data_IF_535761721856
#
_entry.id   IF_535761721856
#
_cell.length_a   1.000
_cell.length_b   1.000
_cell.length_c   1.000
_cell.angle_alpha   90.00
_cell.angle_beta   90.00
_cell.angle_gamma   90.00
#
_symmetry.space_group_name_H-M   'P 1'
#
loop_
_entity.id
_entity.type
_entity.pdbx_description
1 polymer ?
#
# COMPACT_ATOMS: atom_id res chain seq x y z
N UNK A 1 2.16 35.42 3.53
CA UNK A 1 1.41 34.39 2.52
C UNK A 1 2.15 33.11 2.57
N UNK A 2 2.88 32.61 3.49
CA UNK A 2 3.52 31.67 2.90
C UNK A 2 3.42 30.81 4.64
N UNK A 3 3.12 30.96 5.30
CA UNK A 3 2.93 30.21 6.56
C UNK A 3 1.63 29.22 7.21
N UNK A 4 1.04 28.98 6.02
CA UNK A 4 -0.55 28.99 6.47
C UNK A 4 -0.42 27.22 5.60
N UNK A 5 0.28 26.64 4.60
CA UNK A 5 -0.22 25.47 3.96
C UNK A 5 0.98 24.57 4.30
N UNK A 6 2.21 24.36 5.29
CA UNK A 6 2.57 23.44 5.71
C UNK A 6 1.79 22.87 6.97
N UNK A 7 1.04 23.33 7.94
CA UNK A 7 0.45 23.13 8.85
C UNK A 7 -0.87 22.08 8.39
N UNK A 8 -1.41 22.26 7.52
CA UNK A 8 -2.60 21.38 6.50
C UNK A 8 -2.50 20.07 6.27
N UNK A 9 -0.73 20.04 5.69
CA UNK A 9 -0.51 18.36 5.48
C UNK A 9 -0.29 17.73 6.38
N UNK A 10 0.14 18.22 7.81
CA UNK A 10 0.35 17.46 8.63
C UNK A 10 -1.42 16.74 9.28
N UNK A 11 -1.98 17.32 9.13
CA UNK A 11 -3.44 17.01 10.21
C UNK A 11 -4.36 16.46 8.79
N UNK A 12 -3.52 16.29 7.14
CA UNK A 12 -4.25 15.21 6.48
C UNK A 12 -3.41 13.90 6.94
N UNK A 13 -2.69 13.76 7.61
CA UNK A 13 -1.74 12.48 7.25
C UNK A 13 -2.42 12.00 8.46
N UNK A 14 -2.31 12.39 9.74
CA UNK A 14 -3.58 12.42 10.73
C UNK A 14 -4.77 11.87 10.89
N UNK A 15 -5.63 12.61 9.99
CA UNK A 15 -6.79 12.52 9.31
C UNK A 15 -7.29 11.14 8.29
N UNK A 16 -5.93 10.93 7.25
CA UNK A 16 -6.09 9.81 6.74
C UNK A 16 -5.87 8.25 7.44
N UNK A 17 -5.13 8.52 8.48
CA UNK A 17 -5.13 7.55 9.67
C UNK A 17 -5.87 6.52 10.39
N UNK A 18 -7.16 7.63 10.13
CA UNK A 18 -8.92 7.53 10.70
C UNK A 18 -9.40 7.41 10.14
N UNK A 19 -9.29 7.37 8.60
CA UNK A 19 -10.68 7.32 7.91
C UNK A 19 -10.99 5.90 8.00
N UNK A 20 -10.73 4.29 8.35
CA UNK A 20 -11.45 3.41 8.30
C UNK A 20 -12.38 3.28 9.09
N UNK A 21 -13.13 4.18 9.82
CA UNK A 21 -13.97 3.98 10.86
C UNK A 21 -15.53 4.49 10.60
N UNK A 22 -15.64 5.09 9.15
CA UNK A 22 -16.84 5.65 8.56
C UNK A 22 -17.75 5.10 7.86
N UNK A 23 -17.94 3.84 7.71
CA UNK A 23 -19.13 3.14 7.30
C UNK A 23 -20.25 2.66 8.18
N UNK A 24 -20.75 3.18 8.22
CA UNK A 24 -22.04 3.30 9.28
C UNK A 24 -23.66 4.67 9.22
N UNK A 25 -24.53 4.29 9.19
CA UNK A 25 -25.84 4.78 8.93
C UNK A 25 -26.03 5.83 9.43
N UNK A 26 -27.02 7.12 9.48
CA UNK A 26 -27.44 8.28 10.28
C UNK A 26 -27.09 8.62 11.36
N UNK A 27 -27.06 7.80 12.20
CA UNK A 27 -26.26 7.84 13.62
C UNK A 27 -24.75 8.30 13.87
N UNK A 28 -24.42 7.99 12.72
CA UNK A 28 -22.71 8.42 12.46
C UNK A 28 -22.27 9.88 12.28
N UNK A 29 -23.43 10.89 11.78
CA UNK A 29 -23.32 11.93 11.67
C UNK A 29 -23.29 12.77 12.88
N UNK A 30 -23.42 12.36 13.71
CA UNK A 30 -23.49 13.18 15.25
C UNK A 30 -22.58 12.80 16.04
N UNK A 31 -21.92 11.39 15.33
CA UNK A 31 -20.76 10.87 16.10
C UNK A 31 -19.53 11.56 14.94
N UNK A 32 -19.29 11.80 13.78
CA UNK A 32 -18.59 12.41 13.17
C UNK A 32 -18.04 13.95 13.13
N UNK A 33 -18.95 14.65 13.78
CA UNK A 33 -18.82 16.22 13.86
C UNK A 33 -17.86 15.96 15.65
N UNK A 34 -18.16 15.00 16.55
CA UNK A 34 -17.68 15.38 17.36
C UNK A 34 -15.99 14.84 17.25
N UNK A 35 -15.89 13.26 16.56
CA UNK A 35 -14.31 12.62 16.27
C UNK A 35 -13.43 13.66 15.31
N UNK A 36 -14.40 14.81 14.55
CA UNK A 36 -13.30 15.74 13.98
C UNK A 36 -12.76 16.86 15.24
N UNK A 37 -13.75 17.00 15.48
CA UNK A 37 -13.52 18.09 17.11
C UNK A 37 -12.51 17.54 17.82
N UNK A 38 -12.50 16.16 18.31
CA UNK A 38 -12.10 15.68 19.09
C UNK A 38 -10.14 15.46 18.52
N UNK A 39 -10.39 15.27 17.08
CA UNK A 39 -8.96 14.69 16.36
C UNK A 39 -8.17 16.30 16.45
N UNK A 40 -8.99 17.36 16.29
CA UNK A 40 -8.40 18.70 16.12
C UNK A 40 -8.32 19.15 17.29
N UNK A 41 -8.43 18.02 18.41
CA UNK A 41 -8.81 18.49 19.95
C UNK A 41 -7.06 17.53 20.52
N UNK A 42 -7.13 16.76 20.16
CA UNK A 42 -5.64 16.61 20.45
C UNK A 42 -4.43 17.57 19.95
N UNK A 43 -3.54 17.59 21.51
CA UNK A 43 -3.09 18.64 21.77
C UNK A 43 -1.30 18.28 20.53
N UNK A 44 -0.71 19.39 20.18
CA UNK A 44 0.37 19.15 19.65
C UNK A 44 1.24 18.13 19.99
N UNK A 45 1.00 17.72 22.16
CA UNK A 45 1.76 16.67 22.45
C UNK A 45 1.86 15.73 21.84
N UNK A 46 -0.25 15.09 21.95
CA UNK A 46 -0.12 13.88 21.97
C UNK A 46 -0.28 13.32 20.53
N UNK A 47 -0.32 14.44 19.39
CA UNK A 47 0.01 14.43 18.23
C UNK A 47 1.32 14.21 17.36
N UNK A 48 2.51 14.65 18.69
CA UNK A 48 3.94 14.29 17.94
C UNK A 48 3.97 12.76 18.53
N UNK A 49 3.55 12.82 20.01
CA UNK A 49 3.75 11.17 20.83
C UNK A 49 3.30 10.37 19.68
N UNK A 50 1.99 10.67 18.87
CA UNK A 50 1.50 10.06 17.94
C UNK A 50 2.45 9.71 16.46
N UNK A 51 3.03 10.66 16.06
CA UNK A 51 4.11 10.75 15.34
C UNK A 51 5.09 9.76 15.61
N UNK A 52 5.53 10.34 16.91
CA UNK A 52 7.36 9.24 17.72
C UNK A 52 7.03 8.41 17.62
N UNK A 53 5.65 7.24 18.58
CA UNK A 53 5.41 6.00 18.37
C UNK A 53 5.23 5.62 17.07
N UNK A 54 5.04 5.97 15.89
CA UNK A 54 5.08 5.55 14.78
C UNK A 54 6.22 5.43 14.17
N UNK A 55 6.95 6.57 14.22
CA UNK A 55 8.71 6.91 13.89
C UNK A 55 9.73 5.87 14.02
N UNK A 56 9.63 5.94 16.02
CA UNK A 56 10.21 4.36 16.28
C UNK A 56 10.04 3.53 16.16
N UNK A 57 8.75 2.48 15.70
CA UNK A 57 8.23 1.64 15.15
C UNK A 57 8.77 1.16 13.65
N UNK A 58 9.07 2.45 13.39
CA UNK A 58 9.52 2.18 11.83
C UNK A 58 10.98 2.10 11.74
N UNK A 59 11.97 3.15 12.51
CA UNK A 59 13.40 2.92 12.87
C UNK A 59 14.10 1.58 12.78
N UNK A 60 13.26 0.83 13.81
CA UNK A 60 14.12 -0.50 14.49
C UNK A 60 13.42 -1.35 12.78
N UNK A 61 12.64 -1.62 12.16
CA UNK A 61 12.19 -2.16 11.31
C UNK A 61 12.84 -2.19 9.88
N UNK A 62 13.33 -0.62 10.13
CA UNK A 62 14.63 0.11 8.92
C UNK A 62 15.62 -0.81 9.26
N UNK A 63 16.40 -0.70 10.43
CA UNK A 63 17.47 -1.01 10.80
C UNK A 63 18.44 -2.72 10.11
N UNK A 64 16.74 -3.66 10.42
CA UNK A 64 17.07 -5.06 10.48
C UNK A 64 16.73 -5.45 8.58
N UNK A 65 16.87 -4.50 7.75
CA UNK A 65 16.43 -5.48 6.57
C UNK A 65 15.63 -5.71 6.08
N UNK A 66 15.17 -6.49 6.78
CA UNK A 66 13.72 -7.56 6.51
C UNK A 66 12.91 -6.90 5.99
N UNK A 67 12.35 -5.57 6.41
CA UNK A 67 11.06 -4.76 6.64
C UNK A 67 10.96 -4.52 4.86
N UNK A 68 9.82 -4.71 3.84
CA UNK A 68 9.36 -4.04 2.97
C UNK A 68 8.90 -2.97 3.34
N UNK A 69 8.82 -1.58 2.61
CA UNK A 69 7.58 -0.65 3.19
C UNK A 69 6.67 -0.29 1.48
N UNK A 70 5.57 0.16 1.92
CA UNK A 70 4.35 0.32 0.91
C UNK A 70 4.01 1.74 1.51
N UNK A 71 3.26 3.12 0.24
CA UNK A 71 2.77 3.79 0.79
C UNK A 71 0.98 3.30 1.44
N UNK A 72 0.94 3.82 2.11
CA UNK A 72 -0.62 3.58 2.76
C UNK A 72 -1.58 3.48 1.80
N UNK A 73 -1.81 4.39 1.04
CA UNK A 73 -2.68 4.33 -0.29
C UNK A 73 -3.13 3.30 -0.95
N UNK A 74 -1.59 2.54 -1.41
CA UNK A 74 -1.31 1.61 -2.00
C UNK A 74 -1.89 0.32 -0.79
N UNK A 75 -1.97 0.17 0.17
CA UNK A 75 -2.46 -0.73 0.70
C UNK A 75 -4.29 -0.51 1.02
N UNK A 76 -4.63 0.49 0.20
CA UNK A 76 -5.85 0.63 0.62
C UNK A 76 -7.02 0.60 -0.49
N UNK A 77 -6.08 0.97 -1.47
CA UNK A 77 -6.23 0.55 -3.13
C UNK A 77 -5.39 0.42 -3.70
N UNK A 78 -5.74 -0.97 -4.75
CA UNK A 78 -4.85 -1.88 -5.53
C UNK A 78 -4.60 -1.87 -7.02
N UNK A 79 -3.73 -1.72 -7.59
CA UNK A 79 -3.71 -2.02 -9.20
C UNK A 79 -3.99 -3.11 -9.38
N UNK A 80 -4.12 -2.98 -11.34
CA UNK A 80 -4.59 -4.18 -11.69
C UNK A 80 -4.62 -5.28 -11.52
N UNK A 81 -5.15 -6.55 -11.32
CA UNK A 81 -4.26 -8.08 -10.63
C UNK A 81 -3.92 -8.68 -12.20
N UNK A 82 -5.03 -8.30 -13.50
CA UNK A 82 -4.75 -8.57 -14.68
C UNK A 82 -4.54 -7.51 -15.63
N UNK A 83 -4.57 -7.48 -16.84
CA UNK A 83 -3.80 -6.57 -17.65
C UNK A 83 -5.62 -5.87 -18.09
N UNK A 84 -5.79 -4.66 -18.00
CA UNK A 84 -7.51 -4.59 -18.15
C UNK A 84 -7.63 -4.04 -19.44
N UNK A 85 -6.85 -4.37 -20.03
CA UNK A 85 -6.45 -3.23 -21.99
C UNK A 85 -7.44 -1.96 -21.84
N UNK A 86 -7.04 -1.21 -21.24
CA UNK A 86 -7.76 -0.57 -20.80
C UNK A 86 -6.46 1.18 -20.23
N UNK A 87 -6.53 2.10 -21.00
CA UNK A 87 -6.20 3.44 -20.19
C UNK A 87 -5.89 4.28 -19.05
N UNK A 88 -6.62 3.96 -19.01
CA UNK A 88 -7.88 4.64 -17.36
C UNK A 88 -8.39 3.50 -16.73
N UNK A 89 -7.63 2.98 -15.69
CA UNK A 89 -8.47 2.40 -14.09
C UNK A 89 -8.33 2.73 -13.00
N UNK A 90 -9.51 2.83 -12.47
CA UNK A 90 -9.60 3.22 -11.52
C UNK A 90 -10.27 2.30 -9.96
N UNK A 91 -10.07 2.32 -9.00
CA UNK A 91 -10.42 1.40 -7.74
C UNK A 91 -10.28 1.86 -6.14
N UNK A 92 -11.23 1.91 -4.97
CA UNK A 92 -11.15 2.17 -4.15
C UNK A 92 -12.24 2.07 -3.30
N UNK A 93 -12.38 2.64 -2.43
CA UNK A 93 -13.71 2.49 -1.39
C UNK A 93 -14.60 4.09 -1.45
N UNK A 94 -15.70 4.05 -1.19
CA UNK A 94 -16.43 5.40 -1.14
C UNK A 94 -15.83 6.84 -0.14
N UNK A 95 -14.01 6.25 -0.08
CA UNK A 95 -13.64 7.23 0.75
C UNK A 95 -12.14 7.50 0.06
N UNK A 96 -11.80 7.10 -0.79
CA UNK A 96 -10.26 6.72 -1.01
C UNK A 96 -10.38 6.42 -2.77
N UNK A 97 -10.11 6.79 -3.53
CA UNK A 97 -9.99 6.56 -4.77
C UNK A 97 -8.65 6.36 -5.47
N UNK A 98 -8.17 5.52 -6.18
CA UNK A 98 -7.14 5.08 -7.04
C UNK A 98 -7.09 5.11 -8.31
N UNK A 99 -6.87 6.33 -8.87
CA UNK A 99 -7.12 5.77 -10.10
C UNK A 99 -5.48 6.33 -11.09
N UNK A 100 -5.59 5.24 -11.96
CA UNK A 100 -4.15 5.05 -12.92
C UNK A 100 -4.06 5.69 -14.44
N UNK A 101 -3.46 6.57 -14.79
CA UNK A 101 -3.99 7.00 -16.45
C UNK A 101 -2.45 6.05 -16.84
N UNK A 102 -2.43 5.30 -18.13
CA UNK A 102 -1.45 4.66 -18.70
C UNK A 102 -0.76 5.66 -19.87
N UNK A 103 0.28 5.34 -19.83
CA UNK A 103 1.09 5.57 -21.07
C UNK A 103 0.69 5.05 -22.33
N UNK A 104 0.29 5.55 -23.27
CA UNK A 104 -0.24 5.15 -24.44
C UNK A 104 0.57 4.05 -25.20
N UNK A 105 1.80 4.31 -24.89
CA UNK A 105 2.90 3.23 -25.61
C UNK A 105 3.36 1.75 -24.72
N UNK A 106 3.21 1.96 -23.65
CA UNK A 106 3.94 1.57 -22.05
C UNK A 106 2.32 0.58 -21.58
N UNK A 107 1.15 0.84 -21.82
CA UNK A 107 0.28 0.10 -21.28
C UNK A 107 0.06 0.62 -19.60
N UNK A 108 -0.83 -0.33 -19.55
CA UNK A 108 -1.21 -0.39 -17.86
C UNK A 108 0.12 -1.03 -17.25
N UNK A 109 0.54 -0.78 -16.12
CA UNK A 109 1.09 -1.56 -14.49
C UNK A 109 -0.03 -2.59 -14.25
N UNK A 110 0.16 -4.36 -14.31
CA UNK A 110 -1.06 -4.87 -13.58
C UNK A 110 0.22 -6.40 -13.01
N UNK A 111 -0.66 -6.92 -12.10
CA UNK A 111 -0.31 -7.94 -12.07
C UNK A 111 0.79 -8.22 -10.97
N UNK A 112 1.55 -9.35 -10.69
CA UNK A 112 2.51 -9.03 -9.63
C UNK A 112 4.07 -8.30 -9.56
N UNK A 113 4.11 -8.46 -11.04
CA UNK A 113 5.33 -7.20 -10.72
C UNK A 113 5.67 -5.88 -10.28
N UNK A 114 4.52 -5.00 -10.93
CA UNK A 114 4.49 -3.54 -10.54
C UNK A 114 4.62 -3.74 -8.97
N UNK A 115 3.94 -4.51 -8.03
CA UNK A 115 3.47 -4.49 -7.06
C UNK A 115 4.83 -5.25 -6.03
N UNK A 116 5.90 -5.98 -6.39
CA UNK A 116 6.88 -6.53 -6.32
C UNK A 116 8.28 -5.20 -6.77
N UNK A 117 7.94 -4.12 -7.71
CA UNK A 117 8.57 -3.42 -7.61
C UNK A 117 8.60 -2.08 -6.52
N UNK A 118 7.33 -1.65 -6.31
CA UNK A 118 6.85 -0.89 -5.81
C UNK A 118 7.46 -1.36 -4.34
N UNK A 119 7.02 -2.30 -3.72
CA UNK A 119 7.68 -2.50 -2.62
C UNK A 119 8.93 -2.63 -2.38
N UNK A 120 9.85 -2.92 -3.19
CA UNK A 120 11.19 -2.97 -3.50
C UNK A 120 11.58 -1.38 -3.61
N UNK A 121 11.32 -0.30 -4.37
CA UNK A 121 11.32 1.25 -4.32
C UNK A 121 11.06 1.87 -3.17
N UNK A 122 10.08 1.51 -2.61
CA UNK A 122 9.60 1.82 -1.35
C UNK A 122 10.75 1.89 -0.06
N UNK A 123 10.98 0.17 -0.07
CA UNK A 123 11.69 -0.23 0.73
C UNK A 123 13.61 0.20 0.70
N UNK A 124 14.34 0.26 -0.79
CA UNK A 124 15.14 0.95 -0.80
C UNK A 124 15.62 2.68 -0.35
N UNK A 125 13.99 3.31 -0.99
CA UNK A 125 13.94 4.52 -0.65
C UNK A 125 14.28 4.68 0.68
N UNK A 126 13.51 4.07 1.62
CA UNK A 126 13.40 4.44 3.03
C UNK A 126 14.92 3.70 3.81
N UNK A 127 15.55 2.82 2.93
CA UNK A 127 16.34 2.03 3.61
C UNK A 127 17.75 3.43 3.38
N UNK A 128 17.67 3.99 2.26
CA UNK A 128 19.16 4.31 1.81
C UNK A 128 18.84 6.22 2.24
N UNK A 129 17.55 6.49 2.24
CA UNK A 129 17.26 7.72 2.77
C UNK A 129 17.27 8.35 1.34
N UNK A 130 16.92 8.25 0.70
CA UNK A 130 17.29 8.48 -0.74
C UNK A 130 16.14 8.27 -1.77
N UNK A 131 15.64 9.38 -2.57
CA UNK A 131 14.67 9.14 -3.84
C UNK A 131 15.53 9.09 -4.80
N UNK A 132 16.90 8.47 -4.61
CA UNK A 132 17.46 8.12 -6.40
C UNK A 132 18.28 6.49 -6.04
N UNK A 133 17.29 5.43 -6.51
CA UNK A 133 17.65 3.98 -6.64
C UNK A 133 18.23 3.93 -7.81
N UNK A 134 19.35 2.39 -7.56
CA UNK A 134 20.35 2.03 -8.18
C UNK A 134 19.36 0.62 -8.65
N UNK A 135 19.01 0.64 -10.24
CA UNK A 135 18.38 -0.67 -10.62
C UNK A 135 19.46 -1.56 -10.77
N UNK A 136 20.82 -1.74 -10.41
CA UNK A 136 22.05 -2.05 -11.13
C UNK A 136 22.58 -1.87 -12.77
N UNK A 137 23.27 -2.90 -12.62
CA UNK A 137 24.55 -3.20 -14.00
C UNK A 137 23.28 -3.48 -15.34
N UNK A 138 22.49 -4.94 -15.20
CA UNK A 138 22.18 -5.58 -15.91
C UNK A 138 20.81 -6.09 -15.31
N UNK A 139 19.73 -6.58 -15.94
CA UNK A 139 18.12 -6.71 -15.65
C UNK A 139 18.58 -7.87 -14.77
N UNK A 140 19.06 -9.20 -15.06
CA UNK A 140 19.45 -10.12 -14.15
C UNK A 140 19.56 -10.04 -12.88
N UNK A 141 20.55 -9.13 -12.64
CA UNK A 141 21.39 -8.52 -11.00
C UNK A 141 19.61 -7.76 -10.15
N UNK A 142 19.37 -6.81 -11.06
CA UNK A 142 17.91 -6.66 -10.66
C UNK A 142 16.86 -7.61 -10.57
N UNK A 143 16.77 -8.76 -11.13
CA UNK A 143 15.50 -10.12 -10.80
C UNK A 143 16.18 -10.23 -9.58
N UNK A 144 17.74 -10.62 -9.37
CA UNK A 144 18.35 -11.14 -8.43
C UNK A 144 17.81 -10.79 -6.73
N UNK A 145 17.95 -9.30 -7.47
CA UNK A 145 17.51 -8.10 -5.92
C UNK A 145 15.43 -8.20 -5.61
N UNK A 146 15.06 -8.59 -6.60
CA UNK A 146 13.80 -9.05 -6.12
C UNK A 146 13.25 -10.17 -5.95
N UNK A 147 14.58 -11.09 -5.66
CA UNK A 147 14.63 -12.55 -5.75
C UNK A 147 13.60 -13.37 -6.64
N UNK A 148 13.63 -13.05 -7.99
CA UNK A 148 12.86 -13.28 -8.68
C UNK A 148 13.72 -14.58 -9.87
N UNK A 149 13.22 -15.72 -10.44
CA UNK A 149 14.50 -16.44 -11.63
C UNK A 149 14.36 -15.12 -12.97
N UNK A 150 15.29 -15.86 -12.98
CA UNK A 150 15.68 -15.15 -14.78
C UNK A 150 15.77 -15.99 -15.94
N UNK A 151 14.25 -16.03 -15.91
CA UNK A 151 13.77 -16.89 -17.00
C UNK A 151 13.32 -15.81 -17.79
N UNK A 152 13.09 -16.07 -19.21
CA UNK A 152 12.59 -14.99 -19.80
C UNK A 152 11.32 -14.70 -19.88
N UNK A 153 10.16 -15.24 -19.39
CA UNK A 153 8.88 -14.54 -19.02
C UNK A 153 9.33 -13.58 -17.95
N UNK A 154 9.92 -13.56 -16.58
CA UNK A 154 10.26 -12.61 -15.55
C UNK A 154 11.27 -11.26 -15.99
N UNK A 155 12.28 -11.31 -17.14
CA UNK A 155 12.84 -10.96 -18.03
C UNK A 155 12.16 -9.78 -18.95
N UNK A 156 11.28 -10.84 -19.51
CA UNK A 156 10.08 -9.54 -20.04
C UNK A 156 9.34 -8.58 -19.39
N UNK A 157 8.61 -9.64 -18.47
CA UNK A 157 8.05 -9.21 -17.67
C UNK A 157 8.17 -8.11 -17.37
N UNK A 158 9.71 -7.97 -16.64
CA UNK A 158 10.06 -6.67 -14.91
C UNK A 158 10.78 -5.66 -16.14
N UNK A 159 10.95 -5.98 -17.35
CA UNK A 159 11.21 -4.32 -18.30
C UNK A 159 9.84 -4.23 -18.34
N UNK A 160 9.01 -4.58 -19.18
CA UNK A 160 7.14 -4.11 -19.55
C UNK A 160 6.82 -3.02 -18.56
N UNK A 161 6.79 -3.68 -17.03
CA UNK A 161 6.16 -3.53 -15.98
C UNK A 161 6.76 -2.83 -15.49
N UNK A 162 8.09 -2.42 -15.44
CA UNK A 162 9.04 -1.26 -14.89
C UNK A 162 9.04 -0.34 -15.93
N UNK A 163 8.79 0.28 -16.88
CA UNK A 163 8.40 1.29 -18.33
C UNK A 163 7.05 1.61 -17.64
N UNK A 164 6.31 0.53 -17.84
CA UNK A 164 4.49 0.88 -17.81
C UNK A 164 4.31 1.35 -16.29
N UNK A 165 4.88 1.25 -15.54
CA UNK A 165 5.02 1.48 -13.81
C UNK A 165 5.13 2.84 -13.53
N UNK A 166 6.34 3.08 -13.75
CA UNK A 166 7.35 4.13 -14.03
C UNK A 166 7.01 5.48 -15.13
N UNK A 167 6.07 5.11 -16.07
CA UNK A 167 5.33 6.09 -16.90
C UNK A 167 3.89 6.40 -16.82
N UNK A 168 3.36 5.59 -15.53
CA UNK A 168 1.72 6.17 -15.39
C UNK A 168 1.77 7.28 -14.50
N UNK A 169 1.01 7.81 -14.74
CA UNK A 169 0.24 8.52 -13.82
C UNK A 169 -0.75 8.32 -12.96
N UNK A 170 -0.69 8.38 -11.37
CA UNK A 170 -1.78 8.26 -10.11
C UNK A 170 -2.02 9.12 -9.86
N UNK A 171 -3.33 9.12 -9.28
CA UNK A 171 -4.16 10.18 -8.99
C UNK A 171 -4.71 9.87 -7.69
N UNK A 172 -4.29 10.06 -6.85
CA UNK A 172 -5.55 9.96 -5.27
C UNK A 172 -6.41 10.71 -4.74
N UNK A 173 -7.82 10.01 -4.75
CA UNK A 173 -8.85 11.31 -4.38
C UNK A 173 -9.25 10.71 -3.27
N UNK A 174 -10.10 11.57 -1.98
CA UNK A 174 -10.29 11.50 -1.02
C UNK A 174 -11.43 12.34 -0.90
N UNK A 175 -12.80 11.88 -0.90
CA UNK A 175 -14.09 12.14 -0.80
C UNK A 175 -14.64 12.51 0.54
N UNK A 176 -14.87 13.63 1.23
CA UNK A 176 -15.48 13.09 2.73
C UNK A 176 -16.12 14.31 2.04
N UNK A 177 -17.70 13.69 2.93
CA UNK A 177 -19.08 15.19 3.24
C UNK A 177 -18.97 16.47 2.54
N UNK A 178 -18.58 16.46 0.79
CA UNK A 178 -18.48 17.62 0.06
C UNK A 178 -17.74 18.03 -0.26
N UNK A 179 -16.52 17.63 0.20
CA UNK A 179 -15.30 17.96 0.10
C UNK A 179 -14.63 16.95 -1.11
N UNK A 180 -13.84 17.26 -2.22
CA UNK A 180 -12.99 16.48 -2.97
C UNK A 180 -11.56 16.80 -2.84
N UNK A 181 -10.85 16.13 -2.15
CA UNK A 181 -9.18 16.27 -2.26
C UNK A 181 -8.70 15.38 -2.71
N UNK A 182 -7.74 15.68 -4.11
CA UNK A 182 -7.03 14.90 -4.56
C UNK A 182 -5.57 15.12 -4.57
N UNK A 183 -5.15 14.31 -5.13
CA UNK A 183 -2.87 14.30 -5.27
C UNK A 183 -2.43 13.42 -6.60
N UNK A 184 -2.09 13.92 -7.51
CA UNK A 184 -1.32 13.60 -8.81
C UNK A 184 -0.10 13.27 -8.35
N UNK A 185 -0.03 11.72 -8.39
CA UNK A 185 1.20 11.35 -8.01
C UNK A 185 2.25 10.37 -9.15
N UNK A 186 3.72 11.09 -9.42
CA UNK A 186 4.59 10.75 -10.32
C UNK A 186 5.56 9.45 -9.59
N UNK A 187 5.51 8.19 -10.23
CA UNK A 187 6.07 7.34 -8.87
C UNK A 187 7.91 7.64 -9.36
N UNK A 188 7.90 8.27 -10.76
CA UNK A 188 9.16 8.88 -10.80
C UNK A 188 9.26 10.04 -11.88
N UNK A 189 9.81 10.69 -11.38
CA UNK A 189 10.30 12.07 -11.79
C UNK A 189 10.99 12.17 -13.32
N UNK A 190 12.79 11.32 -13.15
CA UNK A 190 13.32 10.91 -14.36
C UNK A 190 13.77 9.41 -14.06
N UNK A 191 15.10 9.42 -15.09
CA UNK A 191 15.71 7.63 -14.71
C UNK A 191 16.09 6.94 -16.04
N UNK A 192 16.97 6.22 -15.71
CA UNK A 192 17.44 5.60 -17.00
C UNK A 192 17.43 3.93 -17.00
N UNK A 193 16.96 3.07 -17.52
CA UNK A 193 16.77 1.91 -17.77
C UNK A 193 17.64 1.54 -18.94
N UNK A 194 18.46 0.91 -18.93
CA UNK A 194 19.78 0.34 -19.88
C UNK A 194 19.42 -0.83 -20.43
N UNK A 195 17.93 -1.56 -19.66
CA UNK A 195 17.87 -3.08 -19.41
C UNK A 195 18.13 -3.88 -21.72
N UNK A 196 18.41 -4.09 -21.81
CA UNK A 196 17.65 -4.84 -23.04
C UNK A 196 17.38 -6.56 -22.65
N UNK A 197 15.96 -6.85 -22.56
CA UNK A 197 15.20 -7.83 -22.69
C UNK A 197 15.89 -8.81 -23.71
N UNK A 198 17.03 -8.95 -24.02
CA UNK A 198 16.83 -10.57 -25.51
C UNK A 198 18.72 -10.25 -25.11
N UNK A 199 19.17 -9.39 -23.79
CA UNK A 199 20.85 -9.45 -23.34
C UNK A 199 20.56 -9.23 -22.30
N UNK A 200 19.77 -10.03 -21.35
CA UNK A 200 19.57 -9.98 -19.94
C UNK A 200 20.59 -9.80 -19.03
N UNK A 201 22.17 -9.93 -19.48
CA UNK A 201 23.17 -10.33 -19.01
C UNK A 201 24.39 -9.20 -19.31
N UNK A 202 24.00 -8.63 -20.32
CA UNK A 202 24.60 -7.53 -21.06
C UNK A 202 25.09 -6.38 -20.14
N UNK A 203 26.22 -6.33 -19.55
CA UNK A 203 26.49 -4.90 -18.64
C UNK A 203 26.06 -3.66 -19.01
N UNK A 204 25.53 -2.80 -18.72
CA UNK A 204 25.80 -1.52 -19.64
C UNK A 204 26.73 -0.52 -18.96
N UNK A 205 27.42 0.04 -19.59
CA UNK A 205 28.31 1.24 -19.02
C UNK A 205 27.97 2.03 -17.84
N UNK A 206 26.85 1.83 -17.87
CA UNK A 206 26.06 2.86 -16.83
C UNK A 206 24.84 1.94 -16.00
N UNK A 207 25.29 2.44 -15.14
CA UNK A 207 24.01 1.84 -14.11
C UNK A 207 22.36 2.34 -14.33
N UNK A 208 21.57 1.40 -14.69
CA UNK A 208 19.99 2.08 -14.76
C UNK A 208 19.88 2.63 -12.91
N UNK A 209 19.38 3.86 -13.20
CA UNK A 209 18.70 4.78 -12.36
C UNK A 209 17.60 4.96 -12.26
N UNK A 210 16.97 5.68 -11.48
CA UNK A 210 15.31 6.02 -11.24
C UNK A 210 16.00 6.83 -10.21
N UNK A 211 15.22 8.28 -10.51
CA UNK A 211 14.57 9.38 -8.87
C UNK A 211 13.40 9.43 -9.24
N UNK A 212 13.17 8.99 -7.65
CA UNK A 212 11.23 9.03 -7.04
C UNK A 212 10.81 10.54 -7.21
N UNK A 213 9.53 10.93 -8.12
CA UNK A 213 8.97 11.57 -7.51
C UNK A 213 8.61 12.28 -6.42
N UNK A 214 8.56 13.58 -5.63
CA UNK A 214 8.64 14.11 -4.71
C UNK A 214 7.52 13.95 -3.89
N UNK A 215 6.32 13.77 -4.21
CA UNK A 215 4.97 13.54 -3.62
C UNK A 215 5.20 11.97 -3.42
N UNK A 216 5.19 11.54 -4.25
CA UNK A 216 5.95 9.53 -3.98
C UNK A 216 6.98 9.64 -3.03
N UNK A 217 7.74 10.04 -2.69
CA UNK A 217 8.98 10.06 -1.97
C UNK A 217 8.66 10.50 -0.54
N UNK A 218 7.70 11.65 -0.45
CA UNK A 218 6.99 12.18 0.62
C UNK A 218 6.32 11.00 0.63
N UNK A 219 5.45 10.38 0.60
CA UNK A 219 4.14 9.64 0.72
C UNK A 219 4.96 8.46 1.69
N UNK A 220 6.18 8.06 0.98
CA UNK A 220 6.70 6.61 1.28
C UNK A 220 6.89 6.64 3.28
N UNK A 221 8.00 8.10 2.90
CA UNK A 221 8.55 8.70 3.90
C UNK A 221 7.66 8.74 5.27
N UNK A 222 6.64 9.58 5.02
CA UNK A 222 5.75 10.38 6.06
C UNK A 222 5.25 8.97 6.52
N UNK A 223 4.89 8.28 5.94
CA UNK A 223 3.69 7.05 6.42
C UNK A 223 3.83 5.65 6.13
N UNK A 224 5.06 5.01 5.95
CA UNK A 224 4.88 3.55 5.07
C UNK A 224 4.51 2.58 5.93
N UNK A 225 3.70 1.84 5.00
CA UNK A 225 3.50 0.30 5.99
C UNK A 225 4.51 -0.91 5.54
N UNK A 226 4.99 -1.14 7.13
CA UNK A 226 5.78 -2.56 7.04
C UNK A 226 4.87 -3.28 6.41
N UNK A 227 5.97 -4.37 5.61
CA UNK A 227 5.68 -5.43 4.92
C UNK A 227 7.04 -6.32 5.47
N UNK A 228 6.68 -7.75 5.42
CA UNK A 228 7.93 -9.03 5.14
C UNK A 228 7.90 -9.19 3.23
N UNK A 229 9.19 -8.82 3.04
CA UNK A 229 9.23 -9.13 1.96
C UNK A 229 9.19 -10.43 0.98
N UNK A 230 9.66 -11.60 2.02
CA UNK A 230 9.80 -12.76 2.34
C UNK A 230 7.95 -13.53 1.58
N UNK A 231 6.67 -12.59 2.56
CA UNK A 231 5.73 -12.98 2.13
C UNK A 231 4.92 -12.33 0.91
N UNK A 232 5.54 -11.31 0.55
CA UNK A 232 5.00 -10.71 -0.85
C UNK A 232 5.57 -11.46 -2.01
N UNK A 233 7.17 -12.20 -1.92
CA UNK A 233 7.24 -12.83 -2.92
C UNK A 233 7.06 -14.53 -2.63
N UNK A 234 6.58 -14.80 -1.30
CA UNK A 234 5.80 -16.00 -1.62
C UNK A 234 4.01 -16.15 -1.98
N UNK A 235 3.71 -14.78 -1.96
CA UNK A 235 2.15 -15.03 -2.13
C UNK A 235 2.22 -14.16 -3.54
N UNK A 236 3.68 -14.20 -4.42
CA UNK A 236 3.65 -13.89 -5.94
C UNK A 236 2.97 -14.46 -6.84
N UNK A 237 2.39 -15.34 -6.54
CA UNK A 237 1.72 -16.34 -7.87
C UNK A 237 0.24 -15.84 -7.98
N UNK A 238 -0.40 -14.94 -6.82
CA UNK A 238 -1.52 -14.53 -6.72
C UNK A 238 -1.55 -12.86 -6.20
N UNK A 239 -1.76 -11.99 -7.50
CA UNK A 239 -1.51 -10.80 -7.00
C UNK A 239 -2.98 -9.67 -5.93
N UNK A 240 -3.92 -10.57 -5.91
CA UNK A 240 -5.08 -10.34 -5.10
C UNK A 240 -4.63 -11.33 -3.41
N UNK A 241 -3.75 -11.99 -3.50
CA UNK A 241 -3.10 -12.35 -2.14
C UNK A 241 -2.31 -11.09 -1.85
N UNK A 242 -1.38 -11.09 -2.71
CA UNK A 242 -0.45 -9.87 -2.35
C UNK A 242 -0.71 -8.48 -1.82
N UNK A 243 -2.48 -8.07 -2.37
CA UNK A 243 -3.09 -7.32 -2.20
C UNK A 243 -3.62 -6.98 -0.34
N UNK A 244 -4.08 -8.49 -0.56
CA UNK A 244 -5.09 -8.44 0.94
C UNK A 244 -4.09 -8.67 1.93
N UNK A 245 -2.60 -9.27 1.83
CA UNK A 245 -1.52 -9.27 2.95
C UNK A 245 -1.33 -7.80 3.14
N UNK A 246 -1.28 -7.11 2.29
CA UNK A 246 -0.75 -5.63 2.48
C UNK A 246 -1.55 -4.96 3.35
N UNK A 247 -2.98 -4.93 2.74
CA UNK A 247 -3.91 -4.16 3.39
C UNK A 247 -4.24 -4.91 4.84
N UNK A 248 -4.30 -6.21 5.12
CA UNK A 248 -4.35 -6.87 6.40
C UNK A 248 -3.75 -6.43 7.46
N UNK A 249 -2.30 -6.15 6.99
CA UNK A 249 -1.32 -5.59 7.76
C UNK A 249 -1.42 -3.94 8.31
N UNK A 250 -1.70 -3.64 6.91
CA UNK A 250 -2.34 -1.82 6.83
C UNK A 250 -3.32 -1.63 8.36
N UNK A 251 -4.77 -2.61 7.93
CA UNK A 251 -5.73 -2.40 9.09
C UNK A 251 -5.56 -3.49 9.76
N UNK A 252 -4.77 -3.93 10.82
CA UNK A 252 -4.53 -4.35 12.34
C UNK A 252 -3.45 -3.48 12.42
N UNK A 253 -2.90 -2.90 12.05
CA UNK A 253 -1.76 -1.71 12.44
C UNK A 253 -2.90 -0.22 12.99
N UNK A 254 -3.38 -0.14 12.03
CA UNK A 254 -4.41 1.27 12.03
C UNK A 254 -5.67 0.73 13.31
N UNK A 255 -6.39 -0.09 13.10
CA UNK A 255 -6.96 -0.60 14.00
C UNK A 255 -6.53 -0.78 15.69
N UNK A 256 -5.10 -1.68 15.85
CA UNK A 256 -4.36 -1.09 16.49
C UNK A 256 -4.68 0.09 17.45
N UNK A 257 -4.44 0.91 16.45
CA UNK A 257 -3.60 2.18 16.98
C UNK A 257 -5.16 3.05 17.40
N UNK A 258 -5.76 2.76 16.62
CA UNK A 258 -7.38 3.14 17.31
C UNK A 258 -7.97 2.75 18.65
N UNK A 259 -7.88 1.64 18.51
CA UNK A 259 -8.07 1.00 19.82
C UNK A 259 -7.02 1.28 21.45
N UNK A 260 -6.11 1.42 21.27
CA UNK A 260 -5.00 2.37 22.27
C UNK A 260 -5.65 3.74 22.45
N UNK A 261 -6.17 4.22 21.64
CA UNK A 261 -6.74 5.36 21.62
C UNK A 261 -7.78 5.62 22.14
N UNK A 262 -8.33 4.66 23.10
CA UNK A 262 -9.91 3.95 23.47
C UNK A 262 -11.01 4.20 22.36
N UNK A 263 -10.81 4.07 21.16
CA UNK A 263 -11.62 4.61 20.19
C UNK A 263 -11.59 2.88 19.57
N UNK A 264 -12.70 2.93 18.39
CA UNK A 264 -12.91 1.32 18.38
C UNK A 264 -11.99 0.19 17.60
N UNK A 265 -12.30 -0.45 19.07
CA UNK A 265 -12.10 -2.20 18.56
C UNK A 265 -12.47 -2.79 17.83
N UNK A 266 -12.78 -2.76 16.63
CA UNK A 266 -13.54 -3.36 16.00
C UNK A 266 -14.14 -3.17 14.40
N UNK A 267 -13.71 -3.50 13.35
CA UNK A 267 -13.58 -2.98 12.14
C UNK A 267 -14.88 -3.85 11.20
N UNK A 268 -16.04 -3.61 11.11
CA UNK A 268 -17.08 -4.43 10.03
C UNK A 268 -16.95 -4.00 8.60
N UNK A 269 -16.39 -4.96 7.70
CA UNK A 269 -16.34 -4.51 6.37
C UNK A 269 -17.84 -5.43 5.56
N UNK A 270 -18.38 -4.16 4.86
CA UNK A 270 -19.25 -5.40 3.69
C UNK A 270 -18.53 -5.95 2.75
N UNK A 271 -18.84 -7.25 2.60
CA UNK A 271 -18.42 -7.54 1.67
C UNK A 271 -18.35 -7.33 -0.41
N UNK A 272 -19.56 -6.23 -0.23
CA UNK A 272 -19.69 -5.53 -1.18
C UNK A 272 -18.33 -4.43 -1.35
N UNK A 273 -18.22 -3.58 -0.18
CA UNK A 273 -16.79 -2.92 -0.41
C UNK A 273 -15.70 -3.18 -0.18
N UNK A 274 -15.40 -4.74 0.27
CA UNK A 274 -14.61 -5.32 0.11
C UNK A 274 -14.30 -5.63 -1.70
N UNK A 275 -15.29 -6.16 -2.59
CA UNK A 275 -15.44 -6.54 -3.78
C UNK A 275 -15.46 -4.72 -4.74
N UNK A 276 -15.90 -4.16 -4.34
CA UNK A 276 -15.09 -2.35 -4.54
C UNK A 276 -13.75 -2.45 -4.57
N UNK A 277 -12.82 -2.54 -3.39
CA UNK A 277 -11.71 -2.87 -3.27
C UNK A 277 -10.52 -3.52 -4.18
N UNK A 278 -11.03 -4.62 -3.98
CA UNK A 278 -10.38 -6.00 -5.06
C UNK A 278 -10.53 -6.32 -5.68
N UNK A 279 -12.05 -6.25 -6.26
CA UNK A 279 -12.57 -7.34 -6.71
C UNK A 279 -13.24 -6.63 -8.41
N UNK A 280 -12.36 -6.08 -8.61
CA UNK A 280 -12.32 -5.04 -10.66
C UNK A 280 -12.97 -6.14 -11.22
N UNK A 281 -12.58 -7.36 -11.31
CA UNK A 281 -12.86 -8.20 -12.43
C UNK A 281 -14.22 -9.18 -12.30
N UNK A 282 -15.01 -8.98 -11.00
CA UNK A 282 -16.00 -9.41 -10.77
C UNK A 282 -17.22 -8.84 -11.02
N UNK A 283 -18.77 -9.29 -11.29
CA UNK A 283 -20.13 -9.11 -11.72
C UNK A 283 -20.44 -7.96 -10.99
N UNK A 284 -20.95 -6.90 -10.86
CA UNK A 284 -22.17 -6.23 -10.09
C UNK A 284 -23.26 -6.67 -9.31
N UNK A 285 -22.99 -8.33 -9.43
CA UNK A 285 -24.11 -8.56 -9.10
C UNK A 285 -24.06 -9.87 -8.00
N UNK A 286 -25.27 -10.31 -7.41
CA UNK A 286 -25.45 -10.77 -5.97
C UNK A 286 -24.46 -11.92 -6.11
N UNK A 287 -24.27 -12.80 -7.04
CA UNK A 287 -23.32 -14.01 -7.52
C UNK A 287 -21.77 -13.31 -7.69
N UNK A 288 -21.69 -12.43 -8.81
CA UNK A 288 -20.27 -11.54 -8.40
C UNK A 288 -19.85 -11.83 -6.83
N UNK A 289 -20.81 -10.94 -6.14
CA UNK A 289 -20.15 -10.74 -4.81
C UNK A 289 -19.65 -12.04 -3.79
N UNK A 290 -20.39 -13.39 -4.13
CA UNK A 290 -20.35 -14.64 -3.36
C UNK A 290 -19.30 -15.39 -4.70
N UNK A 291 -18.64 -15.02 -5.45
CA UNK A 291 -17.42 -15.47 -6.17
C UNK A 291 -16.43 -14.89 -5.92
N UNK A 292 -16.79 -13.19 -5.41
CA UNK A 292 -15.48 -12.44 -5.01
C UNK A 292 -14.91 -13.30 -3.30
N UNK A 293 -15.93 -13.11 -2.76
CA UNK A 293 -16.08 -13.76 -1.04
C UNK A 293 -15.08 -15.28 -1.36
N UNK A 294 -15.58 -16.23 -2.22
CA UNK A 294 -15.25 -17.19 -2.16
C UNK A 294 -13.89 -17.74 -2.35
N UNK A 295 -13.57 -16.81 -3.69
CA UNK A 295 -12.11 -16.48 -3.48
C UNK A 295 -11.43 -15.25 -3.16
N UNK A 296 -11.69 -14.47 -1.89
CA UNK A 296 -11.13 -13.61 -1.18
C UNK A 296 -10.64 -14.76 -0.01
N UNK A 297 -11.34 -15.66 0.29
CA UNK A 297 -11.13 -16.36 1.48
C UNK A 297 -10.18 -17.11 1.58
N UNK A 298 -10.30 -17.91 0.13
CA UNK A 298 -9.24 -18.76 -0.41
C UNK A 298 -7.43 -18.02 -0.14
N UNK A 299 -7.51 -16.98 -0.88
CA UNK A 299 -6.52 -16.34 -1.03
C UNK A 299 -5.99 -15.80 0.95
N UNK A 300 -7.09 -15.16 1.37
CA UNK A 300 -6.73 -15.19 3.03
C UNK A 300 -5.92 -16.56 3.38
N UNK A 301 -6.53 -17.05 3.22
CA UNK A 301 -5.83 -18.24 3.79
C UNK A 301 -4.00 -18.84 3.36
N UNK A 302 -3.71 -18.52 2.81
CA UNK A 302 -2.48 -18.44 2.27
C UNK A 302 -2.03 -17.34 2.61
N UNK A 303 -2.27 -16.40 2.99
CA UNK A 303 -2.19 -15.03 4.09
C UNK A 303 -1.84 -15.25 5.17
N UNK A 304 -2.36 -15.60 5.67
CA UNK A 304 -2.46 -16.26 7.22
C UNK A 304 -1.44 -16.99 7.16
N UNK A 305 -1.05 -17.81 6.66
CA UNK A 305 0.42 -18.29 6.96
C UNK A 305 1.70 -17.38 7.27
N UNK A 306 1.75 -15.93 6.95
CA UNK A 306 2.73 -15.09 6.99
C UNK A 306 2.29 -14.50 7.70
N UNK A 307 1.32 -14.10 8.27
CA UNK A 307 0.41 -13.23 9.21
C UNK A 307 -0.19 -13.91 10.49
N UNK A 308 0.15 -15.34 10.85
CA UNK A 308 -0.57 -16.07 11.52
C UNK A 308 -1.27 -15.52 12.63
N UNK A 309 -0.73 -14.53 13.69
CA UNK A 309 -1.39 -14.03 14.49
C UNK A 309 -2.74 -12.93 14.14
N UNK A 310 -2.57 -12.68 13.05
CA UNK A 310 -4.37 -12.02 12.25
C UNK A 310 -5.13 -13.00 12.44
N UNK A 311 -4.81 -14.26 12.54
CA UNK A 311 -6.12 -15.41 12.42
C UNK A 311 -7.03 -15.09 13.56
N UNK A 312 -6.87 -14.83 14.57
CA UNK A 312 -7.37 -14.76 16.22
C UNK A 312 -8.40 -13.74 16.39
N UNK A 313 -8.19 -12.58 15.20
CA UNK A 313 -8.39 -11.25 14.99
C UNK A 313 -9.57 -11.05 13.97
N UNK A 314 -9.54 -12.18 13.58
CA UNK A 314 -10.54 -12.12 12.03
C UNK A 314 -12.04 -13.15 12.04
N UNK A 315 -13.16 -12.51 11.99
CA UNK A 315 -14.53 -12.63 11.96
C UNK A 315 -15.24 -12.81 10.33
N UNK A 316 -15.50 -13.79 10.01
CA UNK A 316 -16.57 -14.02 8.58
C UNK A 316 -17.88 -14.24 9.36
N UNK A 317 -18.54 -13.51 8.86
CA UNK A 317 -19.77 -13.23 8.61
C UNK A 317 -20.46 -13.36 7.52
N UNK A 318 -21.69 -13.56 7.38
CA UNK A 318 -22.31 -13.85 6.05
C UNK A 318 -22.41 -12.31 4.92
N UNK A 319 -22.64 -11.27 5.74
CA UNK A 319 -22.69 -9.86 5.16
C UNK A 319 -21.42 -9.20 5.73
N UNK A 320 -20.75 -9.27 6.28
CA UNK A 320 -18.73 -8.82 6.67
C UNK A 320 -17.77 -9.99 7.01
N UNK A 321 -16.86 -9.09 6.50
CA UNK A 321 -15.58 -9.28 7.24
C UNK A 321 -15.37 -8.12 8.36
N UNK A 322 -14.95 -8.96 9.61
CA UNK A 322 -14.83 -8.57 11.02
C UNK A 322 -13.10 -8.33 11.29
N UNK A 323 -12.43 -7.32 11.22
CA UNK A 323 -11.61 -7.51 12.30
C UNK A 323 -11.92 -6.68 13.32
N UNK A 324 -10.74 -7.64 14.47
CA UNK A 324 -10.83 -7.24 15.90
C UNK A 324 -9.33 -6.49 16.22
N UNK A 325 -9.09 -5.48 16.91
CA UNK A 325 -7.80 -5.02 17.55
C UNK A 325 -7.02 -5.99 18.76
N UNK A 326 -5.94 -5.94 18.08
CA UNK A 326 -4.98 -7.24 19.28
C UNK A 326 -3.92 -8.10 18.62
N UNK A 327 -4.05 -8.03 17.19
CA UNK A 327 -2.81 -8.85 16.51
C UNK A 327 -2.02 -7.85 16.06
N UNK A 328 -0.65 -8.69 16.79
CA UNK A 328 0.43 -8.15 16.77
C UNK A 328 1.53 -7.67 15.17
N UNK A 329 1.92 -6.54 15.39
CA UNK A 329 2.48 -6.38 14.04
C UNK A 329 3.55 -7.30 13.40
N UNK A 330 3.77 -7.50 12.12
CA UNK A 330 4.16 -8.52 11.22
C UNK A 330 5.72 -8.20 11.50
N UNK A 331 6.00 -7.46 11.49
CA UNK A 331 7.49 -6.71 12.14
C UNK A 331 7.60 -6.60 13.52
N UNK A 332 8.42 -7.74 14.07
CA UNK A 332 8.09 -7.16 15.78
C UNK A 332 9.27 -6.67 15.96
N UNK A 333 9.76 -5.75 16.85
CA UNK A 333 10.41 -4.76 17.32
C UNK A 333 11.30 -6.08 18.18
N UNK A 334 12.81 -6.03 17.84
CA UNK A 334 13.54 -6.24 18.79
C UNK A 334 14.01 -5.48 19.76
N UNK A 335 13.03 -5.34 21.07
CA UNK A 335 13.12 -4.87 22.64
C UNK A 335 14.61 -4.83 22.59
N UNK A 336 15.68 -4.20 22.21
CA UNK A 336 17.00 -3.87 23.05
C UNK A 336 16.52 -3.71 24.30
N UNK A 337 16.90 -5.02 24.89
CA UNK A 337 16.97 -4.40 26.54
C UNK A 337 18.18 -3.52 26.80
N UNK A 338 17.50 -2.50 27.27
CA UNK A 338 19.02 -1.14 27.35
C UNK A 338 19.67 -2.14 28.71
N UNK A 339 20.83 -2.35 28.21
CA UNK A 339 21.95 -2.25 29.42
C UNK A 339 22.20 -0.78 30.34
#
# INVERSE_FOLDING_TARGET
LSAGYGSMLSDWTLLLLLTPLLNGSLVVRVSLKKTLSEVLMLSKRQRSLIEEAVALEFEDAKASGATGYLPHFLAQATLPHKDPKCMYFERGTSNLTLSILAHPKYGMPYGMMPRLLLAWMCTEACRTSSPELSLGRNQNEFLKKLQLPSDGRYIKALHAQTVALIRSQLSVEVSKTGVLAFESIQIAKNGFVFWNPNKPDEECLWNSNLTLGSDFYDAITKAPVPLKMEALQALRQSPLAMDIYTWLVYRMFTLNVAARSGRNKEAKIPWVGLKCQFGGGYEETPQGVRSFKANFLKQLRGVLLYYPDARNYIEETPEHFVLKAGARPVVQQRVVAGR
#
